data_IF_391402183343
#
_entry.id   IF_391402183343
#
_cell.length_a   1.000
_cell.length_b   1.000
_cell.length_c   1.000
_cell.angle_alpha   90.00
_cell.angle_beta   90.00
_cell.angle_gamma   90.00
#
_symmetry.space_group_name_H-M   'P 1'
#
loop_
_entity.id
_entity.type
_entity.pdbx_description
1 polymer ?
#
# COMPACT_ATOMS: atom_id res chain seq x y z
N UNK A 1 10.41 -15.84 23.44
CA UNK A 1 10.36 -14.81 22.35
C UNK A 1 9.11 -14.08 21.99
N UNK A 2 8.61 -12.99 21.65
CA UNK A 2 7.77 -12.61 21.98
C UNK A 2 7.88 -12.86 19.98
N UNK A 3 6.82 -13.31 19.53
CA UNK A 3 6.44 -13.85 17.74
C UNK A 3 5.45 -12.14 18.06
N UNK A 4 6.23 -11.45 17.72
CA UNK A 4 6.16 -9.82 17.47
C UNK A 4 5.84 -10.63 15.62
N UNK A 5 4.73 -10.26 15.15
CA UNK A 5 4.68 -10.25 13.62
C UNK A 5 5.07 -9.51 12.75
N UNK A 6 5.97 -10.06 11.93
CA UNK A 6 6.98 -9.55 11.13
C UNK A 6 6.74 -8.22 10.46
N UNK A 7 5.30 -7.99 10.22
CA UNK A 7 4.52 -6.76 9.92
C UNK A 7 4.14 -5.58 11.01
N UNK A 8 4.06 -6.10 12.04
CA UNK A 8 3.81 -5.53 12.94
C UNK A 8 5.03 -3.70 13.23
N UNK A 9 3.81 -2.72 13.05
CA UNK A 9 4.04 -1.00 13.12
C UNK A 9 4.75 -1.35 11.67
N UNK A 10 5.16 -2.39 10.63
CA UNK A 10 5.48 -2.01 9.20
C UNK A 10 4.55 -0.33 8.25
N UNK A 11 4.96 0.20 7.41
CA UNK A 11 4.04 1.08 6.92
C UNK A 11 3.81 0.79 5.36
N UNK A 12 2.82 0.53 5.27
CA UNK A 12 2.04 -0.37 3.96
C UNK A 12 1.77 1.10 3.33
N UNK A 13 1.96 0.45 1.57
CA UNK A 13 1.21 1.39 0.84
C UNK A 13 0.13 0.37 0.32
N UNK A 14 -0.58 0.34 -0.04
CA UNK A 14 -2.10 -0.30 -0.80
C UNK A 14 -2.56 0.46 -1.65
N UNK A 15 -2.69 0.34 -3.09
CA UNK A 15 -2.75 0.90 -4.38
C UNK A 15 -3.56 -0.18 -5.25
N UNK A 16 -5.07 0.40 -5.52
CA UNK A 16 -6.28 -0.47 -6.18
C UNK A 16 -7.08 0.61 -6.55
N UNK A 17 -7.68 0.49 -7.50
CA UNK A 17 -8.68 1.43 -8.08
C UNK A 17 -10.25 0.67 -7.15
N UNK A 18 -10.22 -0.78 -6.93
CA UNK A 18 -11.22 -0.94 -6.42
C UNK A 18 -11.27 -1.11 -4.97
N UNK A 19 -12.16 -0.10 -4.05
CA UNK A 19 -12.37 0.88 -2.94
C UNK A 19 -12.67 -0.46 -2.03
N UNK A 20 -13.63 -1.09 -2.41
CA UNK A 20 -13.13 -2.90 -1.62
C UNK A 20 -12.08 -3.46 -1.19
N UNK A 21 -11.67 -3.75 -2.41
CA UNK A 21 -10.54 -4.19 -2.08
C UNK A 21 -9.82 -3.24 -1.26
N UNK A 22 -9.39 -2.35 -1.34
CA UNK A 22 -8.19 -1.26 -0.23
C UNK A 22 -9.46 -1.25 1.19
N UNK A 23 -10.39 -1.27 1.20
CA UNK A 23 -11.30 -1.66 2.67
C UNK A 23 -10.82 -3.37 3.34
N UNK A 24 -10.45 -4.57 2.50
CA UNK A 24 -10.40 -5.50 2.56
C UNK A 24 -8.69 -5.78 3.33
N UNK A 25 -7.92 -5.08 2.34
CA UNK A 25 -6.87 -5.12 2.81
C UNK A 25 -6.11 -4.12 4.10
N UNK A 26 -7.05 -3.04 4.21
CA UNK A 26 -6.18 -2.43 5.01
C UNK A 26 -7.31 -2.96 6.74
N UNK A 27 -8.13 -3.82 6.89
CA UNK A 27 -8.37 -5.31 7.66
C UNK A 27 -7.52 -6.02 7.93
N UNK A 28 -7.23 -6.36 6.98
CA UNK A 28 -5.85 -7.74 6.94
C UNK A 28 -4.99 -7.18 7.47
N UNK A 29 -4.42 -5.69 7.29
CA UNK A 29 -3.26 -5.31 7.52
C UNK A 29 -3.78 -4.75 8.66
N UNK A 30 -4.72 -4.71 9.64
CA UNK A 30 -4.96 -3.65 10.62
C UNK A 30 -3.54 -3.82 11.77
N UNK A 31 -2.58 -4.53 11.76
CA UNK A 31 -1.55 -4.37 12.71
C UNK A 31 -0.24 -3.57 12.19
N UNK A 32 -0.75 -3.09 10.89
CA UNK A 32 0.90 -1.92 10.44
C UNK A 32 0.01 -0.56 9.99
N UNK A 33 0.80 0.35 9.70
CA UNK A 33 0.65 1.77 9.60
C UNK A 33 -0.06 1.63 7.80
N UNK A 34 -1.16 1.48 7.86
CA UNK A 34 -1.59 1.41 6.14
C UNK A 34 -1.89 2.59 5.35
N UNK A 35 -1.51 3.11 4.32
CA UNK A 35 -2.18 4.16 3.67
C UNK A 35 -2.12 4.00 2.60
N UNK A 36 -3.03 4.37 1.68
CA UNK A 36 -3.96 3.75 0.52
C UNK A 36 -3.96 5.15 -0.46
N UNK A 37 -4.00 4.48 -1.78
CA UNK A 37 -4.36 4.88 -2.88
C UNK A 37 -5.16 4.69 -3.97
N UNK A 38 -5.88 5.38 -4.22
CA UNK A 38 -7.02 4.46 -5.42
C UNK A 38 -6.78 5.26 -6.59
N UNK A 39 -5.88 5.81 -7.03
CA UNK A 39 -5.31 6.48 -8.45
C UNK A 39 -3.67 6.11 -8.42
N UNK A 40 -3.33 6.23 -9.94
CA UNK A 40 -1.73 6.75 -10.03
C UNK A 40 -0.86 7.78 -9.26
N UNK A 41 -2.17 9.04 -9.36
CA UNK A 41 -0.97 10.04 -9.32
C UNK A 41 -1.32 10.44 -7.63
N UNK A 42 -2.19 9.98 -6.98
CA UNK A 42 -2.03 9.77 -5.66
C UNK A 42 -0.92 8.39 -5.06
N UNK A 43 -0.65 7.33 -5.51
CA UNK A 43 0.20 6.10 -5.47
C UNK A 43 1.68 7.27 -5.30
N UNK A 44 1.50 7.98 -6.50
CA UNK A 44 2.58 8.65 -7.32
C UNK A 44 3.42 9.43 -5.72
N UNK A 45 2.55 10.67 -5.64
CA UNK A 45 2.52 11.69 -4.85
C UNK A 45 2.68 11.06 -3.16
N UNK A 46 2.33 10.08 -2.63
CA UNK A 46 3.13 9.35 -2.07
C UNK A 46 4.29 8.95 -1.50
N UNK A 47 4.61 7.97 -2.64
CA UNK A 47 5.90 7.27 -2.58
C UNK A 47 7.03 8.44 -3.06
N UNK A 48 6.57 9.77 -3.59
CA UNK A 48 7.39 10.71 -3.87
C UNK A 48 7.51 11.43 -2.25
N UNK A 49 6.64 11.34 -1.37
CA UNK A 49 6.78 11.99 -0.53
C UNK A 49 6.74 11.61 1.22
N UNK A 50 7.24 10.25 0.82
CA UNK A 50 7.81 9.36 2.41
C UNK A 50 8.11 7.98 1.84
N UNK A 51 8.67 7.48 2.85
CA UNK A 51 9.26 5.80 2.12
C UNK A 51 8.29 4.79 3.26
N UNK A 52 7.99 3.99 2.64
CA UNK A 52 7.40 2.65 2.64
C UNK A 52 8.25 1.90 3.06
N UNK A 53 8.21 0.49 3.80
CA UNK A 53 8.36 -0.72 3.94
C UNK A 53 7.70 -1.57 2.13
N UNK A 54 6.71 -1.48 2.87
CA UNK A 54 6.20 -2.80 1.41
C UNK A 54 5.02 -1.80 0.83
N UNK A 55 5.08 -1.79 -0.45
CA UNK A 55 3.78 -1.76 -1.24
C UNK A 55 3.36 -2.90 -1.73
N UNK A 56 1.63 -2.92 -1.66
CA UNK A 56 1.01 -3.86 -2.65
C UNK A 56 0.12 -2.87 -3.72
N UNK A 57 0.34 -3.42 -5.13
CA UNK A 57 0.16 -2.73 -6.17
C UNK A 57 -0.86 -3.22 -7.15
N UNK A 58 -2.08 -2.79 -7.64
CA UNK A 58 -2.62 -3.48 -8.24
C UNK A 58 -2.25 -3.11 -9.59
N UNK A 59 -1.73 -4.03 -10.78
CA UNK A 59 -1.22 -3.69 -12.18
C UNK A 59 -2.04 -3.28 -12.73
N UNK A 60 -3.55 -3.64 -13.26
CA UNK A 60 -5.09 -3.41 -14.58
C UNK A 60 -5.06 -1.87 -13.88
N UNK A 61 -5.55 -1.60 -13.15
CA UNK A 61 -6.84 -0.45 -13.00
C UNK A 61 -5.38 0.75 -12.45
N UNK A 62 -4.57 0.69 -11.77
CA UNK A 62 -3.80 2.29 -11.59
C UNK A 62 -2.24 2.30 -12.19
N UNK A 63 -2.13 1.28 -13.53
CA UNK A 63 -0.83 1.46 -14.22
C UNK A 63 -0.02 1.29 -13.82
N UNK A 64 0.09 0.30 -12.47
CA UNK A 64 1.01 -0.08 -11.91
C UNK A 64 2.22 -0.22 -12.30
N UNK A 65 3.13 -1.25 -13.71
CA UNK A 65 3.89 -0.58 -13.73
C UNK A 65 4.72 0.03 -13.65
N UNK A 66 4.26 1.52 -14.04
CA UNK A 66 4.85 2.95 -14.44
C UNK A 66 5.48 3.23 -12.30
N UNK A 67 4.31 2.66 -11.46
CA UNK A 67 4.77 3.01 -9.98
C UNK A 67 6.26 2.08 -9.95
N UNK A 68 6.92 1.05 -10.68
CA UNK A 68 7.89 0.81 -10.20
C UNK A 68 9.43 1.45 -10.75
N UNK A 69 8.92 2.17 -11.51
CA UNK A 69 10.08 3.33 -12.14
C UNK A 69 10.26 4.66 -11.12
N UNK A 70 9.56 4.94 -9.91
CA UNK A 70 9.45 5.59 -9.29
C UNK A 70 10.83 5.44 -8.00
#
# INVERSE_FOLDING_TARGET
>A
MSDSSLLDGKKILIVDDELDVLDALEELLSMCNVARASTFDEAKEMLESQDFDIVVLDIMGVDGYRLLDI
#
